data_IF_416584518813
#
_entry.id   IF_416584518813
#
_cell.length_a   1.000
_cell.length_b   1.000
_cell.length_c   1.000
_cell.angle_alpha   90.00
_cell.angle_beta   90.00
_cell.angle_gamma   90.00
#
_symmetry.space_group_name_H-M   'P 1'
#
loop_
_entity.id
_entity.type
_entity.pdbx_description
1 polymer ?
#
# COMPACT_ATOMS: atom_id res chain seq x y z
N UNK A 1 11.80 -2.03 -2.69
CA UNK A 1 10.48 -1.62 -2.73
C UNK A 1 9.89 -2.92 -3.65
N UNK A 2 8.76 -3.64 -2.87
CA UNK A 2 8.70 -5.01 -4.10
C UNK A 2 7.32 -4.61 -4.46
N UNK A 3 7.57 -4.61 -5.85
CA UNK A 3 6.77 -4.29 -6.65
C UNK A 3 7.10 -4.49 -8.32
N UNK A 4 6.68 -4.78 -9.38
CA UNK A 4 6.25 -5.05 -10.58
C UNK A 4 6.09 -4.29 -11.70
N UNK A 5 6.10 -4.75 -12.61
CA UNK A 5 5.56 -4.17 -14.20
C UNK A 5 4.16 -5.06 -14.62
N UNK A 6 3.27 -5.44 -13.65
CA UNK A 6 2.46 -6.09 -14.67
C UNK A 6 1.62 -5.89 -15.33
N UNK A 7 0.92 -4.24 -15.31
CA UNK A 7 0.53 -3.84 -15.93
C UNK A 7 -1.30 -3.66 -16.04
N UNK A 8 -1.68 -4.28 -14.17
CA UNK A 8 -3.03 -4.53 -13.68
C UNK A 8 -3.14 -5.89 -14.54
N UNK A 9 -2.66 -6.81 -15.25
CA UNK A 9 -3.11 -7.69 -16.06
C UNK A 9 -2.39 -9.06 -15.78
N UNK A 10 -1.87 -9.31 -14.91
CA UNK A 10 -1.01 -10.35 -14.44
C UNK A 10 -0.96 -10.22 -12.14
N UNK A 11 -1.23 -11.31 -11.80
CA UNK A 11 -1.38 -11.40 -10.62
C UNK A 11 0.54 -11.91 -10.05
N UNK A 12 0.75 -11.47 -9.28
CA UNK A 12 2.48 -11.82 -9.19
C UNK A 12 2.30 -12.87 -8.10
N UNK A 13 2.87 -14.23 -8.45
CA UNK A 13 2.69 -15.39 -7.19
C UNK A 13 3.22 -15.01 -5.75
N UNK A 14 4.52 -13.99 -6.03
CA UNK A 14 5.24 -14.08 -5.08
C UNK A 14 4.85 -13.00 -3.83
N UNK A 15 4.93 -13.57 -3.15
CA UNK A 15 4.74 -12.95 -1.28
C UNK A 15 6.04 -12.25 -0.58
N UNK A 16 6.00 -11.72 -0.07
CA UNK A 16 7.67 -11.40 0.58
C UNK A 16 7.06 -11.45 2.23
N UNK A 17 8.02 -11.94 3.22
CA UNK A 17 8.31 -11.60 4.59
C UNK A 17 9.45 -11.19 4.87
N UNK A 18 9.68 -10.15 5.98
CA UNK A 18 10.55 -10.18 7.03
C UNK A 18 11.97 -10.39 5.64
N UNK A 19 12.19 -11.86 6.09
CA UNK A 19 13.06 -12.91 5.89
C UNK A 19 13.15 -13.31 4.56
N UNK A 20 12.23 -12.68 3.68
CA UNK A 20 11.93 -13.13 2.05
C UNK A 20 13.12 -12.68 1.30
N UNK A 21 14.07 -13.28 0.78
CA UNK A 21 14.97 -12.34 0.11
C UNK A 21 14.14 -11.80 -0.86
N UNK A 22 15.18 -10.51 -1.37
CA UNK A 22 14.67 -10.05 -2.90
C UNK A 22 16.09 -9.33 -3.80
N UNK A 23 15.52 -8.91 -4.80
CA UNK A 23 16.57 -8.41 -4.90
C UNK A 23 15.84 -6.68 -5.28
N UNK A 24 16.69 -5.85 -5.11
CA UNK A 24 16.46 -4.68 -5.26
C UNK A 24 16.62 -3.75 -6.53
N UNK A 25 15.47 -3.41 -6.87
CA UNK A 25 15.92 -2.83 -8.68
C UNK A 25 16.98 -1.50 -8.29
N UNK A 26 17.17 -1.17 -9.42
CA UNK A 26 18.34 0.04 -9.49
C UNK A 26 17.68 1.29 -9.05
N UNK A 27 16.13 1.82 -9.17
CA UNK A 27 15.87 2.47 -9.24
C UNK A 27 14.96 3.35 -8.38
N UNK A 28 15.29 1.47 -6.98
CA UNK A 28 15.30 1.75 -5.58
C UNK A 28 16.19 1.79 -4.55
N UNK A 29 17.80 1.17 -5.37
CA UNK A 29 18.98 0.53 -4.37
C UNK A 29 19.17 2.06 -3.49
N UNK A 30 18.94 3.55 -3.41
CA UNK A 30 19.23 4.70 -2.60
C UNK A 30 18.17 4.46 -1.61
N UNK A 31 17.02 3.66 -1.72
CA UNK A 31 15.78 3.79 -0.46
C UNK A 31 16.15 2.90 -0.12
N UNK A 32 16.73 1.44 -0.12
CA UNK A 32 17.23 0.27 0.34
C UNK A 32 18.28 1.08 1.28
N UNK A 33 19.57 1.67 0.67
CA UNK A 33 20.62 1.90 1.65
C UNK A 33 20.30 2.57 2.28
N UNK A 34 19.25 3.95 2.58
CA UNK A 34 18.73 4.56 3.58
C UNK A 34 18.55 3.49 4.60
N UNK A 35 17.49 2.59 4.65
CA UNK A 35 17.23 1.75 5.37
C UNK A 35 18.25 0.61 5.94
N UNK A 36 19.21 -0.04 5.26
CA UNK A 36 20.28 -0.45 5.94
C UNK A 36 21.36 1.16 6.44
N UNK A 37 21.12 1.68 6.09
CA UNK A 37 22.14 2.88 7.25
C UNK A 37 21.20 2.71 8.32
N UNK A 38 19.98 2.83 8.72
CA UNK A 38 19.01 3.11 9.45
C UNK A 38 19.31 1.96 10.90
N UNK A 39 19.43 0.63 10.05
CA UNK A 39 19.16 -0.75 10.58
C UNK A 39 20.58 -0.85 11.11
N UNK A 40 21.93 -0.77 10.87
CA UNK A 40 23.14 -0.75 11.12
C UNK A 40 23.62 0.10 12.37
N UNK A 41 22.81 1.48 12.31
CA UNK A 41 22.61 1.85 13.59
C UNK A 41 22.78 1.53 14.94
N UNK A 42 22.08 -0.01 14.77
CA UNK A 42 21.72 -0.96 15.90
C UNK A 42 23.44 -1.18 16.42
N UNK A 43 24.50 -0.97 15.25
CA UNK A 43 25.87 -1.60 16.04
C UNK A 43 26.47 -0.44 16.14
N UNK A 44 25.99 0.50 16.99
CA UNK A 44 26.52 2.00 17.39
C UNK A 44 25.99 2.46 18.70
N UNK A 45 25.04 0.96 18.88
CA UNK A 45 24.21 1.36 19.93
C UNK A 45 23.00 1.88 20.28
N UNK A 46 22.46 2.52 18.88
CA UNK A 46 21.54 3.52 18.47
C UNK A 46 20.17 2.37 18.66
N UNK A 47 18.92 2.41 19.11
CA UNK A 47 17.57 1.37 18.92
C UNK A 47 16.93 1.95 17.48
N UNK A 48 17.50 1.88 16.74
CA UNK A 48 16.94 1.63 15.67
C UNK A 48 15.78 1.21 14.84
N UNK A 49 14.87 1.39 14.41
CA UNK A 49 13.89 0.08 13.34
C UNK A 49 13.38 1.01 12.01
N UNK A 50 13.16 0.11 11.24
CA UNK A 50 12.51 0.44 9.42
C UNK A 50 11.06 0.07 9.72
N UNK A 51 10.12 0.79 9.47
CA UNK A 51 8.41 0.50 8.83
C UNK A 51 8.43 0.65 7.42
N UNK A 52 8.58 -0.59 7.04
CA UNK A 52 7.97 -0.18 5.26
C UNK A 52 6.32 -0.93 5.34
N UNK A 53 5.69 0.80 5.12
CA UNK A 53 4.20 0.77 5.01
C UNK A 53 4.09 0.31 3.09
N UNK A 54 2.74 -0.58 3.61
CA UNK A 54 2.20 -0.93 2.34
C UNK A 54 1.39 0.23 1.68
N UNK A 55 0.09 0.36 1.25
CA UNK A 55 -0.70 1.04 0.83
C UNK A 55 -1.84 1.39 2.41
N UNK A 56 -1.44 2.46 2.50
CA UNK A 56 -2.53 2.80 3.76
C UNK A 56 -3.85 3.66 3.15
N UNK A 57 -4.30 3.38 3.82
CA UNK A 57 -6.14 3.66 3.85
C UNK A 57 -6.71 4.33 5.04
N UNK A 58 -7.79 4.90 5.00
CA UNK A 58 -8.53 5.67 5.96
C UNK A 58 -8.36 6.97 5.96
N UNK A 59 -8.97 7.89 6.59
CA UNK A 59 -8.78 9.20 6.81
C UNK A 59 -7.86 9.59 7.94
N UNK A 60 -6.85 10.32 7.87
CA UNK A 60 -5.67 10.48 8.51
C UNK A 60 -6.14 11.83 9.63
N UNK A 61 -5.84 11.83 10.70
CA UNK A 61 -5.77 12.43 11.73
C UNK A 61 -5.18 14.43 12.12
N UNK A 62 -4.02 13.88 10.77
CA UNK A 62 -2.80 15.10 10.79
C UNK A 62 -3.10 16.28 9.02
N UNK A 63 -2.41 17.07 9.30
CA UNK A 63 -2.48 18.03 8.05
C UNK A 63 -2.72 17.77 6.76
N UNK A 64 -2.73 16.37 6.46
CA UNK A 64 -2.96 15.53 5.14
C UNK A 64 -3.87 14.08 5.96
N UNK A 65 -5.00 14.48 5.50
CA UNK A 65 -5.81 13.35 5.74
C UNK A 65 -6.01 12.31 4.93
N UNK A 66 -5.33 12.85 3.52
CA UNK A 66 -5.97 11.98 2.59
C UNK A 66 -4.44 10.76 2.07
N UNK A 67 -4.85 9.64 1.52
CA UNK A 67 -3.85 8.75 1.18
C UNK A 67 -3.25 9.01 -0.02
N UNK A 68 -2.31 7.73 -0.75
CA UNK A 68 -1.90 8.18 -1.95
C UNK A 68 -2.35 7.86 -3.23
N UNK A 69 -3.40 6.53 -3.06
CA UNK A 69 -3.57 5.49 -3.95
C UNK A 69 -5.25 5.54 -3.88
N UNK A 70 -5.92 5.79 -3.33
CA UNK A 70 -7.30 5.80 -3.07
C UNK A 70 -7.91 7.45 -3.49
N UNK A 71 -7.53 8.39 -3.13
CA UNK A 71 -7.93 9.52 -3.78
C UNK A 71 -8.04 9.96 -4.88
N UNK A 72 -6.84 9.46 -5.71
CA UNK A 72 -6.67 9.68 -7.00
C UNK A 72 -7.88 9.40 -7.97
N UNK A 73 -7.96 8.02 -7.59
CA UNK A 73 -8.94 7.10 -8.31
C UNK A 73 -10.46 7.60 -8.26
N UNK A 74 -10.60 7.66 -6.87
CA UNK A 74 -12.24 8.69 -6.60
C UNK A 74 -11.97 9.83 -7.26
N UNK A 75 -11.06 10.79 -6.87
CA UNK A 75 -11.07 12.18 -7.92
C UNK A 75 -10.88 11.86 -9.58
N UNK A 76 -10.55 10.41 -10.12
CA UNK A 76 -10.94 10.64 -11.49
C UNK A 76 -12.69 10.20 -11.89
N UNK A 77 -12.55 9.15 -10.94
CA UNK A 77 -14.01 8.63 -11.15
C UNK A 77 -15.27 9.50 -10.67
N UNK A 78 -15.31 10.61 -10.22
CA UNK A 78 -15.94 11.71 -10.21
C UNK A 78 -15.87 12.84 -11.25
N UNK A 79 -14.63 12.86 -11.68
CA UNK A 79 -14.38 13.54 -12.80
C UNK A 79 -14.92 13.27 -14.00
N UNK A 80 -15.07 11.68 -14.04
CA UNK A 80 -15.04 11.24 -15.28
C UNK A 80 -16.78 10.75 -15.32
N UNK A 81 -17.60 10.58 -14.13
CA UNK A 81 -18.59 9.53 -14.17
C UNK A 81 -18.29 8.22 -14.28
N UNK A 82 -17.24 7.74 -14.59
CA UNK A 82 -16.95 6.51 -14.10
C UNK A 82 -15.66 5.55 -13.66
N UNK A 83 -15.39 4.97 -12.61
CA UNK A 83 -14.18 4.33 -12.14
C UNK A 83 -13.50 3.45 -13.00
N UNK A 84 -12.40 4.22 -13.04
CA UNK A 84 -11.40 3.14 -14.04
C UNK A 84 -10.06 2.61 -13.25
N UNK A 85 -9.43 1.67 -14.19
CA UNK A 85 -8.47 0.94 -13.07
C UNK A 85 -7.36 0.27 -14.83
N UNK A 86 -6.34 0.04 -13.92
CA UNK A 86 -5.20 -0.28 -14.76
C UNK A 86 -5.28 -1.75 -15.35
N UNK A 87 -5.09 -2.33 -16.77
CA UNK A 87 -5.51 -3.49 -17.18
C UNK A 87 -6.97 -4.41 -16.57
N UNK A 88 -6.64 -5.87 -16.73
CA UNK A 88 -7.95 -6.35 -15.55
C UNK A 88 -7.98 -6.10 -14.34
N UNK A 89 -6.96 -5.15 -13.41
CA UNK A 89 -6.91 -5.05 -12.42
C UNK A 89 -6.61 -5.89 -11.18
N UNK A 90 -6.16 -7.04 -11.56
CA UNK A 90 -6.26 -8.43 -11.46
C UNK A 90 -4.49 -8.48 -10.18
N UNK A 91 -3.71 -7.52 -10.32
CA UNK A 91 -2.70 -7.06 -9.41
C UNK A 91 -3.36 -6.32 -8.33
N UNK A 92 -2.49 -7.36 -6.98
CA UNK A 92 -2.87 -6.65 -5.20
C UNK A 92 -1.40 -6.19 -4.80
N UNK A 93 -2.24 -5.31 -3.62
CA UNK A 93 -1.51 -4.88 -3.13
C UNK A 93 -1.79 -5.20 -1.62
N UNK A 94 -0.86 -5.39 -0.42
CA UNK A 94 -0.66 -5.16 0.70
C UNK A 94 -1.40 -3.79 1.00
N UNK A 95 -2.70 -3.86 1.98
CA UNK A 95 -2.88 -2.67 3.00
C UNK A 95 -3.15 -2.29 4.13
N UNK A 96 -3.63 -1.28 4.75
CA UNK A 96 -3.23 -1.12 5.65
C UNK A 96 -3.98 0.22 6.44
N UNK A 97 -4.94 0.25 7.10
CA UNK A 97 -5.95 1.29 7.76
C UNK A 97 -4.68 2.30 8.62
N UNK A 98 -4.59 3.62 8.55
CA UNK A 98 -3.89 4.23 9.05
C UNK A 98 -3.81 4.35 10.68
N UNK A 99 -5.09 3.88 11.02
CA UNK A 99 -4.99 4.03 12.84
C UNK A 99 -3.73 2.60 13.36
N UNK A 100 -3.92 1.37 12.35
CA UNK A 100 -3.10 0.06 12.23
C UNK A 100 -2.24 0.31 12.30
N UNK A 101 -1.68 1.37 11.64
CA UNK A 101 0.07 1.36 11.24
C UNK A 101 -0.11 2.44 12.45
N UNK A 102 -0.80 3.40 12.89
CA UNK A 102 -0.15 4.56 14.47
C UNK A 102 -0.19 3.44 15.53
N UNK A 103 -1.19 2.53 15.60
CA UNK A 103 -0.80 1.63 16.91
C UNK A 103 0.77 0.95 16.28
N UNK A 104 1.24 0.35 15.41
CA UNK A 104 2.28 -0.38 14.91
C UNK A 104 4.05 0.62 14.95
N UNK A 105 3.44 1.81 15.12
CA UNK A 105 4.57 2.99 15.06
C UNK A 105 4.68 2.73 16.86
N UNK A 106 3.39 3.26 17.67
CA UNK A 106 3.67 3.38 18.89
C UNK A 106 4.62 1.77 19.71
N UNK A 107 4.14 0.71 19.35
CA UNK A 107 4.93 -0.42 19.79
C UNK A 107 5.83 -0.60 19.38
N UNK A 108 6.41 0.05 18.02
CA UNK A 108 7.90 -0.28 17.93
C UNK A 108 8.87 0.65 18.44
N UNK A 109 8.07 1.66 19.01
CA UNK A 109 9.12 2.76 19.69
C UNK A 109 9.24 2.27 21.45
N UNK A 110 8.39 1.62 21.32
CA UNK A 110 8.12 0.98 23.10
C UNK A 110 9.27 -0.61 23.28
N UNK A 111 8.75 -1.31 22.37
CA UNK A 111 8.98 -2.52 22.49
C UNK A 111 9.97 -3.36 21.31
N UNK A 112 10.78 -2.65 20.61
CA UNK A 112 11.04 -3.23 18.79
C UNK A 112 12.77 -3.25 19.51
N UNK A 113 13.32 -4.52 19.31
CA UNK A 113 14.78 -4.69 19.18
C UNK A 113 15.80 -3.39 18.19
N UNK A 114 16.46 -3.38 18.69
CA UNK A 114 17.45 -2.64 17.65
C UNK A 114 17.88 -2.88 16.56
N UNK A 115 17.63 -2.55 15.43
CA UNK A 115 17.91 -2.45 13.93
C UNK A 115 16.77 -3.45 13.61
N UNK A 116 15.35 -3.58 13.87
CA UNK A 116 14.24 -3.95 13.39
C UNK A 116 13.77 -3.35 12.03
N UNK A 117 13.08 -4.52 11.50
CA UNK A 117 12.73 -3.86 10.43
C UNK A 117 10.80 -5.10 10.09
N UNK A 118 10.08 -4.31 9.92
CA UNK A 118 8.65 -4.54 9.90
C UNK A 118 8.16 -3.88 8.66
N UNK A 119 7.24 -4.72 8.08
CA UNK A 119 6.19 -4.85 7.11
C UNK A 119 5.10 -4.14 7.85
N UNK A 120 4.29 -3.37 7.26
CA UNK A 120 3.34 -2.88 7.94
C UNK A 120 1.80 -2.65 7.12
N UNK A 121 1.05 -4.29 7.41
CA UNK A 121 0.05 -4.62 6.24
C UNK A 121 -0.96 -5.60 7.39
N UNK A 122 -2.00 -5.36 6.54
CA UNK A 122 -3.53 -5.77 7.31
C UNK A 122 -4.41 -6.44 6.24
N UNK A 123 -3.78 -7.79 5.37
CA UNK A 123 -4.01 -8.02 3.77
C UNK A 123 -3.78 -7.27 2.92
N UNK A 124 -4.43 -7.64 1.47
CA UNK A 124 -4.64 -7.44 0.36
C UNK A 124 -5.79 -7.24 -0.03
N UNK A 125 -5.49 -6.57 -1.43
CA UNK A 125 -7.40 -6.42 -2.02
C UNK A 125 -6.43 -6.07 -3.60
N UNK A 126 -7.16 -6.22 -4.47
CA UNK A 126 -7.22 -6.01 -6.01
C UNK A 126 -7.37 -4.77 -6.35
N UNK A 127 -6.73 -4.46 -7.53
CA UNK A 127 -7.48 -3.02 -7.89
C UNK A 127 -9.14 -3.19 -8.65
N UNK A 128 -9.13 -4.16 -9.25
CA UNK A 128 -10.40 -4.62 -9.56
C UNK A 128 -11.55 -4.67 -8.51
N UNK A 129 -11.33 -5.07 -7.21
CA UNK A 129 -11.87 -5.36 -5.88
C UNK A 129 -12.39 -3.17 -5.20
N UNK A 130 -11.11 -2.78 -4.96
CA UNK A 130 -10.94 -1.61 -4.73
C UNK A 130 -11.89 -0.30 -6.16
N UNK A 131 -11.75 -0.80 -7.50
CA UNK A 131 -12.31 -0.02 -8.12
C UNK A 131 -14.12 -0.51 -8.23
N UNK A 132 -14.44 -1.80 -8.14
CA UNK A 132 -16.06 -2.23 -7.00
C UNK A 132 -16.48 -1.55 -6.64
N UNK A 133 -15.43 -1.62 -4.87
CA UNK A 133 -15.73 -0.62 -3.61
C UNK A 133 -16.03 0.85 -4.14
N UNK A 134 -14.82 1.84 -5.24
CA UNK A 134 -15.41 3.07 -4.97
C UNK A 134 -16.91 3.08 -6.30
N UNK A 135 -16.91 1.92 -7.12
CA UNK A 135 -18.01 2.15 -7.99
C UNK A 135 -19.61 2.59 -7.02
N UNK A 136 -19.53 0.94 -6.36
CA UNK A 136 -20.98 0.99 -5.53
C UNK A 136 -20.69 2.57 -4.38
N UNK A 137 -19.42 2.14 -4.00
CA UNK A 137 -19.74 4.00 -3.04
C UNK A 137 -20.50 5.01 -3.41
N UNK A 138 -20.10 5.05 -4.56
CA UNK A 138 -20.11 6.33 -5.67
C UNK A 138 -21.51 6.52 -6.36
N UNK A 139 -22.31 5.27 -6.19
CA UNK A 139 -23.34 4.76 -7.13
C UNK A 139 -23.07 5.00 -8.96
N UNK A 140 -21.91 4.54 -9.34
CA UNK A 140 -21.16 4.67 -10.51
C UNK A 140 -21.62 3.60 -11.12
N UNK A 141 -20.93 3.36 -12.48
CA UNK A 141 -21.91 2.10 -13.41
C UNK A 141 -20.27 1.65 -13.83
N UNK A 142 -20.45 0.21 -14.23
CA UNK A 142 -19.53 -0.54 -14.53
C UNK A 142 -17.86 -0.04 -14.73
N UNK A 143 -16.92 -0.31 -13.52
CA UNK A 143 -15.19 -0.32 -14.05
C UNK A 143 -14.99 -0.17 -15.42
N UNK A 144 -14.20 0.46 -15.52
CA UNK A 144 -13.56 0.47 -17.17
C UNK A 144 -12.20 0.17 -16.78
N UNK A 145 -11.32 -0.18 -17.87
CA UNK A 145 -10.01 -0.64 -17.61
C UNK A 145 -9.27 0.42 -18.95
N UNK A 146 -8.28 0.77 -18.36
CA UNK A 146 -7.34 1.90 -19.08
C UNK A 146 -5.73 0.95 -19.18
N UNK A 147 -5.38 1.45 -19.94
CA UNK A 147 -3.64 0.16 -20.52
C UNK A 147 -2.97 1.48 -19.66
N UNK A 148 -1.57 1.04 -18.98
CA UNK A 148 -0.71 2.65 -18.63
C UNK A 148 -0.69 3.52 -19.52
N UNK A 149 -0.49 3.34 -20.71
CA UNK A 149 -0.61 4.37 -21.57
C UNK A 149 -1.17 5.35 -21.61
N UNK A 150 -2.80 4.80 -21.48
CA UNK A 150 -3.83 5.18 -21.35
C UNK A 150 -4.40 6.21 -20.08
N UNK A 151 -3.54 5.87 -18.89
CA UNK A 151 -3.71 6.11 -17.71
C UNK A 151 -2.57 7.55 -17.49
N UNK A 152 -1.54 7.21 -17.86
CA UNK A 152 -0.77 8.09 -17.93
C UNK A 152 -0.76 9.44 -17.81
N UNK A 153 -1.33 9.98 -18.66
CA UNK A 153 -2.35 11.41 -19.39
C UNK A 153 -2.88 12.05 -17.69
N UNK A 154 -3.48 11.04 -16.85
CA UNK A 154 -4.33 11.07 -15.66
C UNK A 154 -3.67 11.34 -14.56
N UNK A 155 -2.60 10.37 -14.36
CA UNK A 155 -2.22 10.03 -13.15
C UNK A 155 -0.51 9.94 -13.11
N UNK A 156 -0.06 10.26 -14.22
CA UNK A 156 1.45 9.97 -14.73
C UNK A 156 1.90 8.94 -14.58
N UNK A 157 3.38 8.86 -15.54
CA UNK A 157 3.80 7.60 -15.41
C UNK A 157 3.79 6.44 -14.35
N UNK A 158 4.73 7.29 -12.91
CA UNK A 158 4.97 6.68 -12.27
C UNK A 158 3.94 6.18 -11.12
N UNK A 159 2.98 6.85 -10.96
CA UNK A 159 1.51 6.40 -10.41
C UNK A 159 0.63 5.10 -11.37
N UNK A 160 0.69 5.33 -12.81
CA UNK A 160 0.15 4.15 -13.52
C UNK A 160 0.85 3.13 -13.82
N UNK A 161 1.72 3.33 -14.15
CA UNK A 161 3.02 1.52 -13.99
C UNK A 161 3.39 1.37 -12.65
N UNK A 162 3.94 2.01 -11.54
CA UNK A 162 4.20 1.14 -10.58
C UNK A 162 3.68 1.55 -9.54
N UNK A 163 2.19 2.09 -9.45
CA UNK A 163 1.31 2.12 -8.63
C UNK A 163 0.25 1.56 -9.01
N UNK A 164 -0.53 2.16 -9.63
CA UNK A 164 -2.03 1.20 -10.05
C UNK A 164 -1.87 -0.13 -10.99
N UNK A 165 -0.88 -0.03 -11.79
CA UNK A 165 -0.72 -1.24 -12.27
C UNK A 165 0.25 -2.36 -11.87
N UNK A 166 1.00 -2.34 -10.83
CA UNK A 166 2.07 -3.38 -10.11
C UNK A 166 1.39 -4.26 -8.95
N UNK A 167 1.96 -5.22 -8.80
CA UNK A 167 1.56 -6.17 -7.53
C UNK A 167 2.51 -5.24 -6.04
N UNK A 168 2.16 -5.00 -5.45
CA UNK A 168 2.94 -5.33 -4.25
C UNK A 168 3.34 -6.16 -3.00
N UNK A 169 2.90 -7.21 -2.74
CA UNK A 169 2.41 -8.31 -1.49
C UNK A 169 3.33 -8.31 -0.70
N UNK A 170 3.14 -8.04 0.39
CA UNK A 170 3.62 -8.71 2.04
C UNK A 170 3.30 -9.10 3.14
N UNK A 171 4.29 -9.68 3.81
CA UNK A 171 3.39 -9.90 5.09
C UNK A 171 4.08 -9.84 6.56
N UNK A 172 3.46 -8.77 7.46
CA UNK A 172 3.81 -8.40 8.82
C UNK A 172 4.01 -9.38 9.89
N UNK A 173 4.74 -10.60 9.44
CA UNK A 173 5.24 -11.74 10.35
C UNK A 173 5.59 -11.41 11.59
N UNK A 174 6.76 -10.65 11.84
CA UNK A 174 7.88 -10.03 13.25
C UNK A 174 6.91 -8.78 13.38
N UNK A 175 6.22 -8.26 12.81
CA UNK A 175 5.32 -7.28 13.91
C UNK A 175 4.16 -8.01 15.08
N UNK A 176 3.85 -9.11 13.96
CA UNK A 176 3.00 -9.81 14.95
C UNK A 176 3.52 -10.95 16.04
N UNK A 177 4.08 -11.56 15.41
CA UNK A 177 4.74 -12.62 16.88
C UNK A 177 5.89 -11.70 17.77
N UNK A 178 6.54 -10.91 17.31
CA UNK A 178 7.66 -9.92 18.52
C UNK A 178 6.76 -8.91 18.93
N UNK A 179 6.29 -8.25 18.32
CA UNK A 179 5.44 -7.15 19.38
C UNK A 179 3.94 -7.60 19.44
N UNK A 180 3.30 -8.18 19.29
CA UNK A 180 2.34 -8.53 19.79
C UNK A 180 1.05 -7.91 18.75
N UNK A 181 1.41 -7.34 17.45
CA UNK A 181 0.43 -6.31 16.87
C UNK A 181 -0.68 -7.13 16.26
N UNK A 182 -2.20 -7.01 16.57
CA UNK A 182 -2.93 -7.11 15.95
C UNK A 182 -3.77 -5.77 15.05
N UNK A 183 -4.18 -5.36 14.35
CA UNK A 183 -4.70 -4.68 13.56
C UNK A 183 -6.20 -5.25 13.33
N UNK A 184 -6.92 -4.43 13.62
CA UNK A 184 -8.24 -4.10 13.91
C UNK A 184 -9.57 -3.70 12.73
N UNK A 185 -8.79 -2.95 12.06
CA UNK A 185 -9.74 -2.17 11.51
C UNK A 185 -10.19 -3.32 9.89
N UNK A 186 -11.50 -3.08 9.28
CA UNK A 186 -12.03 -3.69 8.15
C UNK A 186 -10.84 -3.52 7.07
N UNK A 187 -11.34 -4.84 6.02
CA UNK A 187 -10.29 -4.71 4.74
C UNK A 187 -10.46 -3.26 4.14
N UNK A 188 -9.43 -2.37 3.69
CA UNK A 188 -9.93 -1.60 2.24
C UNK A 188 -11.30 -1.40 1.50
N UNK A 189 -12.00 -2.55 1.14
CA UNK A 189 -13.64 -2.29 0.18
C UNK A 189 -14.05 -2.11 1.56
N UNK A 190 -14.38 -2.56 2.41
CA UNK A 190 -15.48 -2.27 3.02
C UNK A 190 -15.08 -1.46 3.73
N UNK A 191 -13.90 -0.53 4.57
CA UNK A 191 -13.95 0.60 4.28
C UNK A 191 -14.19 1.63 3.27
N UNK A 192 -13.82 1.44 2.20
CA UNK A 192 -14.33 1.69 0.62
C UNK A 192 -15.61 2.21 0.67
N UNK A 193 -16.36 1.16 0.98
CA UNK A 193 -17.58 1.32 1.32
C UNK A 193 -19.04 1.47 1.73
N UNK A 194 -18.21 1.52 3.33
CA UNK A 194 -19.02 2.26 4.34
C UNK A 194 -18.51 3.30 4.72
N UNK A 195 -17.28 3.52 4.73
CA UNK A 195 -16.55 4.81 5.44
C UNK A 195 -15.70 5.59 5.18
N UNK A 196 -15.69 5.60 3.66
CA UNK A 196 -15.06 6.83 2.93
C UNK A 196 -15.63 7.94 2.74
N UNK A 197 -15.11 9.00 2.80
CA UNK A 197 -15.79 10.50 2.53
C UNK A 197 -16.49 10.87 1.57
N UNK A 198 -17.90 10.79 1.11
CA UNK A 198 -18.25 11.46 0.25
C UNK A 198 -18.44 12.97 -0.56
N UNK A 199 -18.11 13.22 0.48
CA UNK A 199 -17.96 14.97 0.32
C UNK A 199 -16.57 15.00 0.01
#
# INVERSE_FOLDING_TARGET
MIGDDAGGNALSPRIFGEETPFVVEAGKQARHAIDQMVLSAAAQGVRSAVLCNSMIYGAGAGLHADSVQIPPLVAQARQSGVVRIVGAGVNRWSNVHIADVVDLYARVLDAAPAGAFYFVENGEASYAEIGAAIARRLGLGPVQSWSVEAATPAWGEGQSRYSFGSNSRVRAQRARSELGWQPRHASVTAWIENDMPLA
#
